data_IF_270067591868
#
_entry.id   IF_270067591868
#
_cell.length_a   1.000
_cell.length_b   1.000
_cell.length_c   1.000
_cell.angle_alpha   90.00
_cell.angle_beta   90.00
_cell.angle_gamma   90.00
#
_symmetry.space_group_name_H-M   'P 1'
#
loop_
_entity.id
_entity.type
_entity.pdbx_description
1 polymer ?
#
# COMPACT_ATOMS: atom_id res chain seq x y z
N UNK A 1 -24.28 0.67 -30.07
CA UNK A 1 -23.05 0.58 -28.94
C UNK A 1 -22.37 1.17 -29.60
N UNK A 2 -22.01 2.08 -28.96
CA UNK A 2 -20.83 3.53 -29.39
C UNK A 2 -19.68 2.86 -28.14
N UNK A 3 -18.78 2.38 -28.76
CA UNK A 3 -17.30 2.35 -28.08
C UNK A 3 -17.01 3.72 -27.61
N UNK A 4 -17.31 3.98 -25.83
CA UNK A 4 -16.45 4.89 -25.39
C UNK A 4 -17.40 5.67 -24.76
N UNK A 5 -18.81 5.40 -24.32
CA UNK A 5 -19.24 6.27 -23.44
C UNK A 5 -19.20 5.53 -21.97
N UNK A 6 -18.31 5.89 -21.26
CA UNK A 6 -17.82 5.95 -19.78
C UNK A 6 -19.17 7.04 -18.92
N UNK A 7 -19.99 6.05 -18.28
CA UNK A 7 -20.95 7.17 -17.59
C UNK A 7 -20.51 7.72 -16.49
N UNK A 8 -20.79 8.58 -16.02
CA UNK A 8 -20.43 9.67 -15.02
C UNK A 8 -19.96 8.69 -13.68
N UNK A 9 -20.76 7.98 -13.58
CA UNK A 9 -20.93 6.91 -12.62
C UNK A 9 -19.68 5.84 -12.34
N UNK A 10 -19.52 5.27 -13.58
CA UNK A 10 -18.19 4.22 -14.19
C UNK A 10 -16.92 5.33 -14.02
N UNK A 11 -16.69 6.51 -14.42
CA UNK A 11 -15.51 7.56 -13.99
C UNK A 11 -15.43 7.74 -12.65
N UNK A 12 -16.23 8.24 -11.99
CA UNK A 12 -15.59 8.44 -10.81
C UNK A 12 -15.28 7.04 -9.81
N UNK A 13 -16.39 5.69 -10.40
CA UNK A 13 -15.62 4.30 -9.51
C UNK A 13 -14.49 4.47 -9.96
N UNK A 14 -13.84 4.51 -11.47
CA UNK A 14 -12.50 3.98 -11.70
C UNK A 14 -11.51 5.30 -11.38
N UNK A 15 -11.97 6.62 -10.96
CA UNK A 15 -10.86 7.71 -10.14
C UNK A 15 -10.99 7.15 -8.53
N UNK A 16 -11.99 6.96 -7.78
CA UNK A 16 -11.72 6.05 -6.47
C UNK A 16 -10.81 4.79 -6.44
N UNK A 17 -10.91 3.93 -7.31
CA UNK A 17 -10.31 2.45 -7.06
C UNK A 17 -8.82 2.78 -7.04
N UNK A 18 -8.31 3.98 -8.41
CA UNK A 18 -6.92 4.50 -8.92
C UNK A 18 -6.64 5.53 -7.65
N UNK A 19 -7.19 6.33 -7.20
CA UNK A 19 -6.81 6.93 -5.66
C UNK A 19 -6.25 5.57 -4.53
N UNK A 20 -7.17 4.99 -4.29
CA UNK A 20 -6.85 4.08 -3.08
C UNK A 20 -5.59 3.37 -3.89
N UNK A 21 -5.43 2.43 -5.41
CA UNK A 21 -3.91 1.97 -5.63
C UNK A 21 -3.17 3.02 -5.51
N UNK A 22 -2.97 4.65 -5.54
CA UNK A 22 -2.09 5.76 -5.29
C UNK A 22 -1.55 5.47 -4.11
N UNK A 23 -2.36 5.41 -3.02
CA UNK A 23 -2.16 5.63 -1.83
C UNK A 23 -1.56 4.09 -1.50
N UNK A 24 -1.98 2.98 -1.47
CA UNK A 24 -0.88 1.73 -1.09
C UNK A 24 0.26 1.61 -1.99
N UNK A 25 0.43 2.31 -3.19
CA UNK A 25 2.12 2.89 -3.63
C UNK A 25 2.56 3.64 -2.60
N UNK A 26 2.27 4.28 -2.17
CA UNK A 26 3.46 5.19 -1.22
C UNK A 26 3.03 4.58 0.21
N UNK A 27 2.21 3.38 0.31
CA UNK A 27 2.25 2.94 1.86
C UNK A 27 4.13 1.63 2.59
N UNK A 28 4.05 2.39 3.68
CA UNK A 28 5.18 2.11 4.22
C UNK A 28 5.21 2.65 5.65
N UNK A 29 4.21 3.13 6.14
CA UNK A 29 4.15 3.97 7.40
C UNK A 29 4.62 2.65 8.37
N UNK A 30 4.17 1.32 8.56
CA UNK A 30 4.54 0.57 9.54
C UNK A 30 5.96 0.36 9.67
N UNK A 31 6.43 0.43 8.66
CA UNK A 31 8.07 0.42 8.64
C UNK A 31 9.15 1.29 9.01
N UNK A 32 8.40 2.78 9.15
CA UNK A 32 9.16 3.95 9.45
C UNK A 32 9.74 3.96 10.36
N UNK A 33 9.32 3.41 11.96
CA UNK A 33 9.40 3.50 12.99
C UNK A 33 10.65 2.24 13.13
N UNK A 34 10.89 0.97 13.11
CA UNK A 34 12.03 0.18 13.14
C UNK A 34 13.10 0.88 11.69
N UNK A 35 12.78 1.27 10.38
CA UNK A 35 14.06 1.94 9.81
C UNK A 35 14.59 3.23 10.85
N UNK A 36 14.27 3.45 11.40
CA UNK A 36 14.26 5.19 12.05
C UNK A 36 15.34 4.37 12.69
N UNK A 37 14.88 3.18 13.51
CA UNK A 37 15.80 2.46 14.94
C UNK A 37 17.03 1.63 14.05
N UNK A 38 16.98 1.53 13.07
CA UNK A 38 18.01 1.13 12.40
C UNK A 38 19.01 1.71 11.55
N UNK A 39 18.93 3.05 12.05
CA UNK A 39 20.01 4.21 11.22
C UNK A 39 20.81 4.67 12.15
N UNK A 40 22.13 4.57 11.49
CA UNK A 40 23.33 5.18 12.44
C UNK A 40 23.23 6.10 12.64
N UNK A 41 22.51 7.08 11.94
CA UNK A 41 22.24 8.82 12.42
C UNK A 41 20.56 9.36 12.10
N UNK A 42 19.53 8.98 13.60
CA UNK A 42 18.25 8.97 13.59
C UNK A 42 17.95 10.73 13.00
N UNK A 43 18.90 11.73 12.99
CA UNK A 43 18.22 13.38 12.53
C UNK A 43 17.92 13.23 11.26
N UNK A 44 18.62 12.54 10.35
CA UNK A 44 19.03 12.83 8.91
C UNK A 44 17.39 11.63 8.16
N UNK A 45 16.51 11.23 9.25
CA UNK A 45 15.70 10.20 8.94
C UNK A 45 14.32 10.95 7.80
N UNK A 46 14.42 12.09 8.36
CA UNK A 46 12.88 13.17 7.72
C UNK A 46 13.57 14.08 6.17
N UNK A 47 14.88 14.06 5.75
CA UNK A 47 15.82 13.89 4.91
C UNK A 47 15.66 12.96 3.96
N UNK A 48 15.56 11.78 4.93
CA UNK A 48 15.95 10.29 3.82
C UNK A 48 14.68 10.28 3.38
N UNK A 49 13.53 10.22 4.39
CA UNK A 49 12.00 10.10 4.06
C UNK A 49 11.06 10.93 2.49
N UNK A 50 11.57 12.02 3.29
CA UNK A 50 11.60 13.10 1.66
C UNK A 50 12.34 13.03 0.33
N UNK A 51 13.26 12.48 0.17
CA UNK A 51 14.21 12.43 -0.97
C UNK A 51 13.83 10.86 -1.46
N UNK A 52 13.24 10.32 -1.21
CA UNK A 52 12.73 8.84 -1.34
C UNK A 52 11.07 8.61 -1.49
N UNK A 53 10.49 9.54 -0.91
CA UNK A 53 9.23 9.92 -1.40
C UNK A 53 9.08 10.42 -2.34
N UNK A 54 10.21 11.48 -3.46
CA UNK A 54 10.12 12.26 -3.90
C UNK A 54 10.31 11.54 -4.95
N UNK A 55 12.26 10.46 -5.18
CA UNK A 55 12.33 9.90 -6.29
C UNK A 55 11.53 8.94 -6.51
N UNK A 56 10.54 8.33 -5.77
CA UNK A 56 9.14 7.90 -5.96
C UNK A 56 8.49 7.87 -6.88
N UNK A 57 8.14 9.22 -6.28
CA UNK A 57 6.99 10.09 -6.92
C UNK A 57 7.17 10.10 -8.55
N UNK A 58 8.88 10.36 -8.67
CA UNK A 58 9.01 10.61 -10.08
C UNK A 58 9.39 9.33 -11.00
N UNK A 59 9.54 8.81 -10.65
CA UNK A 59 9.70 7.41 -10.85
C UNK A 59 8.56 6.61 -11.20
N UNK A 60 7.26 6.76 -10.85
CA UNK A 60 6.09 6.31 -10.56
C UNK A 60 4.88 7.15 -11.90
N UNK A 61 5.27 8.12 -11.47
CA UNK A 61 4.89 9.18 -12.98
C UNK A 61 5.98 8.72 -14.08
N UNK A 62 6.93 8.77 -14.21
CA UNK A 62 7.86 8.28 -15.44
C UNK A 62 7.17 6.95 -15.96
N UNK A 63 7.43 6.12 -15.29
CA UNK A 63 7.03 4.84 -15.44
C UNK A 63 5.24 4.67 -15.59
N UNK A 64 4.81 4.87 -15.56
CA UNK A 64 2.95 4.75 -15.43
C UNK A 64 2.70 6.27 -16.60
N UNK A 65 3.92 7.32 -16.92
CA UNK A 65 2.81 8.17 -17.82
C UNK A 65 3.18 7.12 -19.09
N UNK A 66 4.48 7.06 -19.35
CA UNK A 66 4.82 6.08 -20.30
C UNK A 66 4.73 4.57 -21.29
N UNK A 67 4.44 4.21 -19.65
CA UNK A 67 3.47 2.84 -19.81
C UNK A 67 2.27 3.07 -20.64
N UNK A 68 1.19 3.93 -20.29
CA UNK A 68 -0.22 4.26 -20.50
C UNK A 68 0.09 5.19 -22.10
N UNK A 69 1.38 5.69 -22.41
CA UNK A 69 1.46 6.04 -23.96
C UNK A 69 1.71 5.44 -25.18
N UNK A 70 2.60 4.10 -24.06
CA UNK A 70 2.46 3.43 -25.17
C UNK A 70 1.40 2.37 -25.40
N UNK A 71 0.92 1.78 -24.84
CA UNK A 71 0.09 0.98 -25.17
C UNK A 71 -1.64 1.26 -25.24
N UNK A 72 -2.04 2.45 -24.78
CA UNK A 72 -3.16 3.52 -24.32
C UNK A 72 -4.06 2.64 -24.11
N UNK A 73 -5.11 2.26 -24.36
CA UNK A 73 -6.49 1.67 -23.82
C UNK A 73 -6.12 -0.01 -23.78
N UNK A 74 -5.06 -0.67 -24.31
CA UNK A 74 -4.79 -1.81 -24.43
C UNK A 74 -4.04 -1.90 -23.11
N UNK A 75 -3.69 -1.13 -22.03
CA UNK A 75 -3.05 -1.28 -20.86
C UNK A 75 -3.34 -2.07 -19.74
N UNK A 76 -2.74 -3.79 -19.92
CA UNK A 76 -3.02 -4.61 -18.65
C UNK A 76 -2.65 -3.84 -17.23
N UNK A 77 -3.54 -4.54 -16.59
CA UNK A 77 -3.14 -4.24 -14.99
C UNK A 77 -1.87 -4.14 -14.24
N UNK A 78 -1.42 -5.25 -15.03
CA UNK A 78 0.23 -5.59 -14.65
C UNK A 78 0.93 -5.04 -16.35
N UNK A 79 1.40 -3.95 -16.47
CA UNK A 79 2.11 -3.26 -17.55
C UNK A 79 3.16 -4.71 -18.13
N UNK A 80 3.90 -5.20 -17.28
CA UNK A 80 4.48 -6.75 -18.06
C UNK A 80 4.17 -7.52 -18.89
N UNK A 81 3.12 -7.59 -18.53
CA UNK A 81 1.65 -8.59 -19.81
C UNK A 81 1.77 -8.01 -20.98
N UNK A 82 1.86 -6.48 -21.22
CA UNK A 82 1.58 -6.00 -22.56
C UNK A 82 3.09 -6.12 -23.08
N UNK A 83 4.13 -6.46 -22.81
CA UNK A 83 5.56 -6.46 -23.46
C UNK A 83 5.33 -7.79 -24.09
N UNK A 84 5.96 -7.48 -25.32
CA UNK A 84 6.38 -8.59 -26.46
C UNK A 84 7.84 -8.35 -26.77
N UNK A 85 8.41 -9.83 -27.47
CA UNK A 85 9.61 -9.93 -27.47
C UNK A 85 10.15 -10.54 -26.69
N UNK A 86 11.97 -10.98 -26.84
CA UNK A 86 13.04 -11.90 -26.21
C UNK A 86 13.12 -11.60 -24.60
N UNK A 87 13.38 -10.24 -24.62
CA UNK A 87 13.21 -9.99 -23.40
C UNK A 87 12.29 -9.62 -22.45
N UNK A 88 10.79 -10.20 -22.82
CA UNK A 88 9.32 -9.67 -21.54
C UNK A 88 9.71 -10.86 -20.92
N UNK A 89 9.90 -12.07 -21.08
CA UNK A 89 10.60 -13.29 -20.05
C UNK A 89 11.72 -12.78 -19.11
N UNK A 90 12.41 -12.25 -19.72
CA UNK A 90 13.48 -11.63 -18.40
C UNK A 90 12.76 -10.35 -17.67
N UNK A 91 12.02 -9.97 -17.90
CA UNK A 91 11.80 -9.02 -17.33
C UNK A 91 10.46 -9.28 -16.35
N UNK A 92 9.40 -10.18 -16.77
CA UNK A 92 8.88 -10.82 -16.05
C UNK A 92 9.55 -12.13 -14.88
N UNK A 93 10.29 -12.46 -14.95
CA UNK A 93 11.39 -13.25 -14.33
C UNK A 93 11.89 -12.16 -13.18
N UNK A 94 12.38 -11.00 -13.52
CA UNK A 94 13.19 -9.94 -12.68
C UNK A 94 11.85 -9.45 -11.79
N UNK A 95 10.91 -9.13 -12.24
CA UNK A 95 10.00 -8.38 -11.53
C UNK A 95 9.37 -8.91 -10.74
N UNK A 96 9.06 -10.70 -10.59
CA UNK A 96 7.97 -11.95 -9.43
C UNK A 96 9.41 -12.19 -9.14
N UNK A 97 10.75 -12.13 -9.17
CA UNK A 97 12.13 -11.91 -8.15
C UNK A 97 11.82 -11.04 -7.32
N UNK A 98 11.68 -9.97 -7.27
CA UNK A 98 11.70 -8.66 -7.20
C UNK A 98 10.12 -8.59 -6.25
N UNK A 99 9.13 -8.74 -5.95
CA UNK A 99 7.65 -9.40 -5.23
C UNK A 99 8.58 -10.31 -4.47
N UNK A 100 8.99 -11.54 -4.55
CA UNK A 100 9.08 -12.59 -3.85
C UNK A 100 10.49 -11.94 -2.36
N UNK A 101 11.00 -11.20 -3.17
CA UNK A 101 12.43 -10.59 -2.25
C UNK A 101 11.30 -9.63 -1.18
N UNK A 102 10.56 -8.45 -2.08
CA UNK A 102 9.79 -7.99 -1.20
C UNK A 102 8.99 -8.43 0.20
N UNK A 103 8.75 -9.31 -0.24
CA UNK A 103 7.28 -9.91 0.27
C UNK A 103 7.66 -10.34 1.75
N UNK A 104 8.61 -10.76 2.27
CA UNK A 104 9.25 -10.78 3.82
C UNK A 104 9.39 -9.80 4.40
N UNK A 105 10.30 -8.53 3.78
CA UNK A 105 9.88 -7.20 4.10
C UNK A 105 8.80 -6.47 4.73
N UNK A 106 7.67 -6.51 3.85
CA UNK A 106 6.31 -5.99 3.77
C UNK A 106 5.51 -7.12 5.54
N UNK A 107 6.00 -8.28 5.33
CA UNK A 107 5.47 -9.31 6.35
C UNK A 107 6.06 -8.79 7.57
N UNK A 108 7.17 -8.29 7.92
CA UNK A 108 7.84 -8.45 9.22
C UNK A 108 7.05 -7.74 10.13
N UNK A 109 6.71 -6.54 9.65
CA UNK A 109 5.73 -5.96 11.16
C UNK A 109 5.12 -6.32 11.43
N UNK A 110 3.79 -6.96 10.32
CA UNK A 110 2.89 -7.86 10.93
C UNK A 110 2.82 -8.87 11.58
N UNK A 111 4.30 -9.65 11.34
CA UNK A 111 5.01 -10.95 12.26
C UNK A 111 5.05 -10.34 13.81
N UNK A 112 5.98 -9.16 13.93
CA UNK A 112 6.30 -9.08 15.10
C UNK A 112 5.20 -8.94 15.73
N UNK A 113 4.06 -7.94 15.30
CA UNK A 113 3.02 -7.90 15.86
C UNK A 113 1.99 -8.71 16.12
N UNK A 114 2.02 -9.90 15.51
CA UNK A 114 1.25 -11.12 15.81
C UNK A 114 1.95 -11.68 16.88
N UNK A 115 3.72 -12.35 16.76
CA UNK A 115 3.84 -12.88 18.15
C UNK A 115 4.09 -12.30 19.12
N UNK A 116 3.47 -10.92 19.02
CA UNK A 116 3.72 -10.20 20.54
C UNK A 116 2.55 -10.59 20.85
N UNK A 117 0.86 -10.52 20.27
CA UNK A 117 -0.33 -10.40 20.03
C UNK A 117 -0.31 -12.11 20.97
N UNK A 118 0.20 -12.74 20.35
CA UNK A 118 0.29 -14.29 21.11
C UNK A 118 1.22 -14.60 22.19
N UNK A 119 1.91 -13.68 22.37
CA UNK A 119 2.80 -13.93 23.73
C UNK A 119 3.69 -14.51 23.52
N UNK A 120 4.35 -15.18 21.69
CA UNK A 120 5.36 -16.17 21.76
C UNK A 120 7.04 -14.58 21.59
N UNK A 121 6.74 -13.51 21.37
CA UNK A 121 7.77 -12.44 21.22
C UNK A 121 9.04 -12.79 22.55
N UNK A 122 8.77 -13.47 23.18
CA UNK A 122 9.54 -14.08 24.36
C UNK A 122 11.23 -14.22 23.81
N UNK A 123 12.42 -13.55 24.38
CA UNK A 123 13.77 -13.95 23.92
C UNK A 123 14.24 -15.53 24.70
N UNK A 124 13.30 -16.11 25.58
CA UNK A 124 13.71 -17.29 26.02
C UNK A 124 13.02 -18.54 25.73
N UNK A 125 12.72 -18.41 24.10
CA UNK A 125 12.37 -19.56 23.58
C UNK A 125 13.17 -20.73 23.36
N UNK A 126 12.81 -21.79 24.06
CA UNK A 126 13.17 -23.44 23.31
C UNK A 126 12.50 -23.68 22.33
N UNK A 127 12.78 -24.94 21.82
CA UNK A 127 12.95 -25.46 20.24
C UNK A 127 10.88 -25.50 20.49
N UNK A 128 10.11 -25.54 21.18
CA UNK A 128 8.53 -25.85 21.40
C UNK A 128 8.51 -24.20 20.57
N UNK A 129 8.51 -23.15 21.04
CA UNK A 129 8.58 -21.48 21.04
C UNK A 129 8.80 -21.27 19.65
N UNK A 130 9.83 -21.34 19.17
CA UNK A 130 10.51 -21.60 17.48
C UNK A 130 9.62 -22.58 16.74
N UNK A 131 9.04 -23.46 17.18
CA UNK A 131 8.44 -24.12 16.28
C UNK A 131 6.54 -23.43 16.19
N UNK A 132 6.03 -22.78 17.08
CA UNK A 132 4.82 -21.75 17.03
C UNK A 132 4.92 -20.82 16.39
N UNK A 133 6.21 -19.32 16.81
CA UNK A 133 7.10 -19.19 15.64
C UNK A 133 6.53 -19.34 13.90
N UNK A 134 7.35 -20.31 14.18
CA UNK A 134 6.95 -20.57 12.17
C UNK A 134 5.60 -21.10 12.08
N UNK A 135 4.93 -22.16 12.99
CA UNK A 135 3.63 -22.23 12.45
C UNK A 135 2.78 -20.74 12.38
N UNK A 136 2.76 -20.02 12.82
CA UNK A 136 2.22 -18.20 13.33
C UNK A 136 2.77 -17.81 11.88
N UNK A 137 4.03 -17.68 11.11
CA UNK A 137 4.55 -17.32 10.28
C UNK A 137 3.83 -17.46 8.76
N UNK A 138 3.81 -19.33 9.01
CA UNK A 138 3.65 -20.07 7.80
C UNK A 138 2.09 -20.20 7.87
N UNK A 139 0.89 -19.73 8.92
CA UNK A 139 -0.11 -19.53 9.13
C UNK A 139 -0.84 -18.06 8.51
N UNK A 140 -0.14 -17.55 8.50
CA UNK A 140 0.23 -16.04 8.46
C UNK A 140 -0.14 -15.81 6.39
N UNK A 141 1.38 -16.97 5.64
CA UNK A 141 1.52 -17.00 4.65
C UNK A 141 0.24 -17.59 3.71
N UNK A 142 0.06 -18.74 4.58
CA UNK A 142 -1.03 -19.55 4.03
C UNK A 142 -1.90 -18.75 4.05
N UNK A 143 -2.81 -18.23 5.13
CA UNK A 143 -3.85 -17.72 4.80
C UNK A 143 -3.86 -16.15 4.01
N UNK A 144 -2.90 -15.48 3.88
CA UNK A 144 -2.85 -14.40 2.81
C UNK A 144 -2.91 -14.93 1.29
N UNK A 145 -2.50 -16.12 0.93
CA UNK A 145 -1.86 -16.83 -0.42
C UNK A 145 -3.29 -17.49 -0.70
N UNK A 146 -4.34 -18.17 0.28
CA UNK A 146 -5.59 -18.52 0.46
C UNK A 146 -6.46 -17.57 -0.16
N UNK A 147 -6.32 -16.32 0.69
CA UNK A 147 -7.51 -14.81 0.14
C UNK A 147 -6.89 -14.59 -0.96
N UNK A 148 -5.22 -14.47 -1.35
CA UNK A 148 -5.39 -13.74 -2.85
C UNK A 148 -6.16 -14.80 -4.09
N UNK A 149 -5.76 -15.96 -3.39
CA UNK A 149 -7.12 -17.14 -5.13
C UNK A 149 -7.94 -16.53 -5.19
N UNK A 150 -8.59 -16.00 -3.95
CA UNK A 150 -10.24 -16.44 -4.54
C UNK A 150 -10.31 -14.62 -5.08
N UNK A 151 -9.74 -13.95 -4.57
CA UNK A 151 -10.27 -12.29 -4.42
C UNK A 151 -9.30 -11.40 -5.83
N UNK A 152 -9.80 -10.76 -6.54
CA UNK A 152 -9.19 -9.45 -7.60
C UNK A 152 -8.12 -8.91 -7.14
N UNK A 153 -7.00 -8.63 -8.19
CA UNK A 153 -5.66 -8.02 -7.62
C UNK A 153 -6.75 -6.08 -7.46
N UNK A 154 -7.28 -5.96 -8.41
CA UNK A 154 -7.53 -4.33 -8.16
C UNK A 154 -8.76 -4.03 -7.01
N UNK A 155 -9.69 -5.20 -6.90
CA UNK A 155 -10.52 -4.87 -5.72
C UNK A 155 -9.68 -5.05 -4.76
N UNK A 156 -8.59 -6.05 -4.30
CA UNK A 156 -7.83 -6.01 -2.96
C UNK A 156 -7.31 -5.22 -2.58
N UNK A 157 -6.32 -4.57 -3.53
CA UNK A 157 -5.50 -3.19 -3.25
C UNK A 157 -6.27 -1.91 -3.36
N UNK A 158 -7.38 -1.71 -4.00
CA UNK A 158 -8.66 -0.97 -3.72
C UNK A 158 -9.08 -0.89 -2.23
N UNK A 159 -9.36 -2.26 -1.48
CA UNK A 159 -9.89 -2.76 0.21
C UNK A 159 -8.78 -2.18 0.93
N UNK A 160 -7.61 -2.78 0.58
CA UNK A 160 -6.71 -2.27 1.55
C UNK A 160 -6.19 -0.48 1.37
N UNK A 161 -6.24 -0.61 0.45
CA UNK A 161 -6.44 1.13 0.38
C UNK A 161 -7.44 2.03 1.21
N UNK A 162 -8.83 1.84 0.91
CA UNK A 162 -9.88 2.39 1.34
C UNK A 162 -9.72 1.97 3.01
N UNK A 163 -9.57 1.23 3.53
CA UNK A 163 -10.19 0.05 4.64
C UNK A 163 -8.56 0.56 5.73
N UNK A 164 -7.38 -0.02 5.75
CA UNK A 164 -6.63 0.48 6.00
C UNK A 164 -5.70 1.27 5.71
N UNK A 165 -4.78 1.76 4.57
CA UNK A 165 -3.83 2.45 3.63
C UNK A 165 -4.01 4.01 4.10
N UNK A 166 -5.83 4.42 4.19
CA UNK A 166 -6.36 5.52 3.83
C UNK A 166 -6.33 6.30 5.04
N UNK A 167 -6.52 5.81 6.19
CA UNK A 167 -7.15 5.74 7.46
C UNK A 167 -5.58 6.36 8.07
N UNK A 168 -4.83 5.48 8.13
CA UNK A 168 -3.38 5.61 8.43
C UNK A 168 -2.29 7.05 7.88
N UNK A 169 -2.90 6.91 6.61
CA UNK A 169 -1.99 8.25 5.92
C UNK A 169 -2.73 9.32 6.04
N UNK A 170 -3.95 9.26 6.05
CA UNK A 170 -4.32 10.73 6.15
C UNK A 170 -5.39 11.07 7.56
N UNK A 171 -6.09 10.21 8.03
CA UNK A 171 -7.20 10.14 9.10
C UNK A 171 -5.85 10.79 10.48
N UNK A 172 -5.63 9.26 11.10
CA UNK A 172 -4.46 9.15 12.34
C UNK A 172 -3.80 10.48 12.22
N UNK A 173 -3.01 10.62 11.32
CA UNK A 173 -2.09 11.69 11.40
C UNK A 173 -2.33 13.16 11.82
N UNK A 174 -3.63 13.38 10.40
CA UNK A 174 -3.91 15.22 11.58
C UNK A 174 -4.93 14.91 12.94
N UNK A 175 -5.60 13.84 12.87
CA UNK A 175 -6.43 13.88 14.40
C UNK A 175 -5.34 14.21 15.52
N UNK A 176 -4.27 13.33 15.40
CA UNK A 176 -3.19 13.22 16.08
C UNK A 176 -2.55 14.42 16.35
N UNK A 177 -1.92 14.85 15.16
CA UNK A 177 -1.11 16.31 15.18
C UNK A 177 -2.62 17.27 15.63
N UNK A 178 -3.89 17.57 15.64
CA UNK A 178 -4.73 18.24 16.28
C UNK A 178 -4.78 18.21 17.72
N UNK A 179 -4.99 16.67 18.29
CA UNK A 179 -4.70 16.50 19.73
C UNK A 179 -3.54 16.94 20.53
N UNK A 180 -2.37 16.57 20.03
CA UNK A 180 -1.34 16.52 20.46
C UNK A 180 -0.12 17.74 20.36
N UNK A 181 -0.40 18.81 19.83
CA UNK A 181 0.33 19.65 19.01
C UNK A 181 -1.01 21.14 19.50
N UNK A 182 -0.49 22.22 20.53
CA UNK A 182 -0.75 23.44 20.90
C UNK A 182 0.20 24.32 20.72
N UNK A 183 0.40 25.71 20.38
CA UNK A 183 -0.86 26.12 19.45
C UNK A 183 -0.66 25.98 18.34
N UNK A 184 -1.16 25.43 16.96
CA UNK A 184 -1.16 25.44 15.86
C UNK A 184 -1.26 26.46 15.22
N UNK A 185 -0.51 27.07 14.36
CA UNK A 185 -1.01 27.81 12.90
C UNK A 185 -2.08 27.65 12.47
N UNK A 186 -3.15 28.81 12.15
CA UNK A 186 -4.53 28.38 11.32
C UNK A 186 -4.27 27.85 10.58
N UNK A 187 -3.26 27.89 9.59
CA UNK A 187 -3.21 27.41 8.36
C UNK A 187 -2.75 25.66 8.73
N UNK A 188 -1.84 25.50 9.36
CA UNK A 188 -1.57 23.68 10.09
C UNK A 188 -2.97 23.01 10.01
N UNK A 189 -3.72 24.11 11.05
CA UNK A 189 -4.96 23.13 11.35
C UNK A 189 -6.06 23.29 10.47
N UNK A 190 -6.01 24.20 9.31
CA UNK A 190 -7.19 24.05 8.19
C UNK A 190 -6.37 22.88 6.74
N UNK A 191 -5.28 22.50 7.09
CA UNK A 191 -4.92 21.31 6.44
C UNK A 191 -4.72 19.80 7.01
N UNK A 192 -4.97 19.57 8.25
CA UNK A 192 -5.17 18.94 9.32
C UNK A 192 -6.63 18.57 8.77
N UNK A 193 -7.41 19.33 9.00
CA UNK A 193 -8.97 18.95 8.90
C UNK A 193 -9.19 18.63 7.69
N UNK A 194 -8.08 19.27 6.59
CA UNK A 194 -8.72 18.92 4.63
C UNK A 194 -8.08 17.59 4.45
N UNK A 195 -7.26 17.11 5.33
CA UNK A 195 -6.92 15.54 4.90
C UNK A 195 -7.54 14.75 5.87
N UNK A 196 -8.44 15.02 6.92
CA UNK A 196 -9.29 13.96 8.19
C UNK A 196 -10.11 14.06 7.02
N UNK A 197 -10.88 14.97 6.43
CA UNK A 197 -12.57 15.05 5.42
C UNK A 197 -12.22 14.63 4.16
N UNK A 198 -10.87 14.62 3.77
CA UNK A 198 -10.67 13.85 2.47
C UNK A 198 -10.71 12.61 2.44
N UNK A 199 -9.79 11.69 4.05
CA UNK A 199 -9.85 10.53 3.96
C UNK A 199 -10.87 10.02 4.48
N UNK A 200 -11.80 10.57 5.64
CA UNK A 200 -13.23 10.01 5.54
C UNK A 200 -14.57 10.26 4.61
N UNK A 201 -14.32 10.46 2.89
CA UNK A 201 -14.74 10.91 2.29
C UNK A 201 -14.72 9.58 1.28
N UNK A 202 -13.10 9.77 1.03
CA UNK A 202 -12.49 9.22 -0.09
C UNK A 202 -12.15 7.65 0.25
N UNK A 203 -12.12 6.92 1.76
CA UNK A 203 -12.71 5.46 2.07
C UNK A 203 -14.00 4.80 2.11
N UNK A 204 -14.79 5.28 2.66
CA UNK A 204 -15.51 4.77 2.24
C UNK A 204 -16.22 4.72 0.89
N UNK A 205 -16.15 5.75 0.04
CA UNK A 205 -16.24 5.65 -1.58
C UNK A 205 -15.72 3.94 -2.42
N UNK A 206 -14.18 4.16 -1.86
CA UNK A 206 -13.18 3.07 -2.12
C UNK A 206 -13.59 1.64 -2.00
N UNK A 207 -14.42 1.59 -0.64
CA UNK A 207 -14.73 0.44 -0.31
C UNK A 207 -15.65 0.03 -1.24
N UNK A 208 -16.52 0.67 -1.23
CA UNK A 208 -18.08 0.47 -1.75
C UNK A 208 -18.07 0.14 -3.35
N UNK A 209 -16.81 1.03 -3.65
CA UNK A 209 -16.42 0.77 -5.39
C UNK A 209 -16.12 -0.57 -5.57
N UNK A 210 -15.13 -0.93 -5.02
CA UNK A 210 -14.25 -2.17 -4.60
C UNK A 210 -15.17 -3.45 -4.67
N UNK A 211 -16.66 -3.01 -3.47
CA UNK A 211 -17.51 -4.13 -3.45
C UNK A 211 -18.28 -4.31 -4.53
N UNK A 212 -18.54 -3.35 -4.87
CA UNK A 212 -19.64 -3.37 -6.01
C UNK A 212 -19.35 -3.85 -7.21
N UNK A 213 -17.55 -3.63 -7.70
CA UNK A 213 -16.71 -4.26 -8.33
C UNK A 213 -16.21 -5.89 -8.08
N UNK A 214 -17.04 -6.61 -6.91
CA UNK A 214 -16.26 -7.82 -6.65
C UNK A 214 -17.58 -8.95 -7.27
N UNK A 215 -18.50 -8.65 -8.03
CA UNK A 215 -18.60 -9.58 -8.59
C UNK A 215 -18.48 -9.58 -10.26
#
# INVERSE_FOLDING_TARGET
>A
YMPGYISPISRLHLACISHSQAVVAFEGIPLVLPIRAAMREPRHFPAVVCGCLLAGTVAFVVVGTSGYLAYRDETSTFITLNLHGPLSLGVRAAFSLTVLLTYPLQLYPAMVALEKKLGLAATEGGCVQLIWQCAARTGLVCGAFAFALYAPYQNLVALAGGLCAVPLAFIFPGVFHLQLCAPCTLAARTLDMALVTFGVLMAPVAVVAALISWR
#
